data_IF_374915583949
#
_entry.id   IF_374915583949
#
_cell.length_a   1.000
_cell.length_b   1.000
_cell.length_c   1.000
_cell.angle_alpha   90.00
_cell.angle_beta   90.00
_cell.angle_gamma   90.00
#
_symmetry.space_group_name_H-M   'P 1'
#
loop_
_entity.id
_entity.type
_entity.pdbx_description
1 polymer ?
#
# COMPACT_ATOMS: atom_id res chain seq x y z
N UNK A 1 0.54 7.25 -29.32
CA UNK A 1 1.28 6.38 -29.25
C UNK A 1 1.49 6.10 -28.07
N UNK A 2 0.81 5.44 -26.70
CA UNK A 2 1.14 5.44 -25.28
C UNK A 2 2.36 3.80 -25.16
N UNK A 3 3.37 3.97 -24.83
CA UNK A 3 3.95 3.28 -24.31
C UNK A 3 3.57 2.45 -22.88
N UNK A 4 2.62 1.73 -22.73
CA UNK A 4 2.73 0.86 -21.74
C UNK A 4 3.64 -0.16 -21.99
N UNK A 5 4.37 -0.13 -21.05
CA UNK A 5 5.68 -0.76 -21.31
C UNK A 5 5.61 -2.15 -20.06
N UNK A 6 4.26 -2.40 -19.51
CA UNK A 6 4.27 -2.89 -19.01
C UNK A 6 2.69 -4.20 -18.63
N UNK A 7 2.27 -5.09 -18.96
CA UNK A 7 1.58 -6.26 -19.27
C UNK A 7 1.17 -6.08 -17.84
N UNK A 8 -0.47 -5.34 -17.30
CA UNK A 8 -0.82 -5.33 -16.58
C UNK A 8 -2.04 -6.25 -16.52
N UNK A 9 -2.53 -6.95 -16.16
CA UNK A 9 -3.53 -8.07 -16.08
C UNK A 9 -4.85 -7.20 -15.52
N UNK A 10 -6.24 -7.71 -16.21
CA UNK A 10 -7.46 -7.07 -15.80
C UNK A 10 -7.95 -6.09 -14.76
N UNK A 11 -6.85 -6.64 -13.64
CA UNK A 11 -7.01 -5.84 -12.17
C UNK A 11 -6.52 -4.60 -12.17
N UNK A 12 -5.52 -4.13 -12.79
CA UNK A 12 -4.73 -2.84 -12.87
C UNK A 12 -5.19 -1.89 -13.62
N UNK A 13 -5.91 -0.60 -12.88
CA UNK A 13 -6.33 0.41 -14.06
C UNK A 13 -5.07 1.31 -13.77
N UNK A 14 -4.71 2.11 -14.40
CA UNK A 14 -3.48 3.61 -14.46
C UNK A 14 -4.57 4.54 -14.36
N UNK A 15 -4.80 5.26 -13.21
CA UNK A 15 -5.58 6.67 -12.48
C UNK A 15 -4.74 7.61 -13.35
N UNK A 16 -3.54 7.49 -13.68
CA UNK A 16 -2.95 8.68 -13.66
C UNK A 16 -1.69 8.28 -15.30
N UNK A 17 -1.66 8.39 -16.15
CA UNK A 17 -0.74 7.67 -17.12
C UNK A 17 0.24 8.89 -17.31
N UNK A 18 1.32 9.19 -16.54
CA UNK A 18 2.37 10.00 -16.66
C UNK A 18 3.96 8.82 -16.83
N UNK A 19 4.90 9.82 -17.16
CA UNK A 19 5.94 9.60 -16.58
C UNK A 19 6.72 9.52 -15.30
N UNK A 20 6.99 8.31 -14.83
CA UNK A 20 7.37 8.23 -13.48
C UNK A 20 8.77 9.38 -13.55
N UNK A 21 9.16 9.64 -12.23
CA UNK A 21 10.64 10.54 -11.87
C UNK A 21 11.21 9.68 -12.05
N UNK A 22 12.30 10.69 -13.09
CA UNK A 22 13.87 9.80 -12.92
C UNK A 22 14.45 9.57 -12.14
N UNK A 23 14.71 10.21 -11.37
CA UNK A 23 14.80 9.37 -9.55
C UNK A 23 14.55 9.40 -8.46
N UNK A 24 13.02 8.53 -8.85
CA UNK A 24 12.70 7.52 -8.05
C UNK A 24 13.14 6.95 -7.12
N UNK A 25 12.73 7.29 -5.70
CA UNK A 25 13.42 6.98 -4.38
C UNK A 25 12.92 5.37 -4.02
N UNK A 26 11.43 5.14 -3.97
CA UNK A 26 10.41 4.01 -3.66
C UNK A 26 9.56 3.74 -4.73
N UNK A 27 8.99 2.88 -4.48
CA UNK A 27 7.38 2.55 -5.07
C UNK A 27 6.93 2.48 -4.06
N UNK A 28 5.50 3.33 -4.02
CA UNK A 28 4.46 3.65 -2.90
C UNK A 28 3.17 2.21 -2.67
N UNK A 29 2.78 1.57 -1.99
CA UNK A 29 1.27 1.06 -1.70
C UNK A 29 0.93 1.72 -0.94
N UNK A 30 0.04 1.97 -0.91
CA UNK A 30 -0.95 2.90 -0.01
C UNK A 30 -2.45 1.90 0.11
N UNK A 31 -1.96 1.46 1.17
CA UNK A 31 -2.97 0.71 1.67
C UNK A 31 -4.20 1.17 2.02
N UNK A 32 -5.57 0.90 1.94
CA UNK A 32 -6.47 1.61 2.05
C UNK A 32 -7.81 0.34 2.64
N UNK A 33 -8.63 0.08 1.59
CA UNK A 33 -9.27 -1.23 1.28
C UNK A 33 -9.00 -2.71 2.34
N UNK A 34 -7.81 -2.94 1.43
CA UNK A 34 -7.72 -4.58 1.58
C UNK A 34 -6.26 -4.44 3.06
N UNK A 35 -6.40 -4.17 3.90
CA UNK A 35 -6.14 -3.91 5.27
C UNK A 35 -5.04 -5.35 5.47
N UNK A 36 -4.36 -6.06 4.33
CA UNK A 36 -4.09 -7.21 5.16
C UNK A 36 -2.74 -7.50 3.96
N UNK A 37 -1.67 -8.05 4.92
CA UNK A 37 -0.48 -8.62 3.82
C UNK A 37 -0.32 -9.83 2.88
N UNK A 38 -1.26 -10.67 3.52
CA UNK A 38 -1.12 -12.24 2.51
C UNK A 38 -2.63 -11.77 1.48
N UNK A 39 -2.33 -12.64 0.31
CA UNK A 39 -2.91 -12.55 -0.98
C UNK A 39 -3.67 -11.49 -1.12
N UNK A 40 -3.16 -10.44 -1.21
CA UNK A 40 -2.98 -9.18 -1.38
C UNK A 40 -3.19 -8.83 -2.75
N UNK A 41 -3.99 -9.09 -4.20
CA UNK A 41 -3.48 -8.30 -5.15
C UNK A 41 -2.72 -7.48 -5.49
N UNK A 42 -2.99 -6.40 -4.55
CA UNK A 42 -2.74 -5.15 -4.91
C UNK A 42 -1.41 -4.88 -4.23
N UNK A 43 -1.24 -5.30 -3.87
CA UNK A 43 0.44 -5.34 -2.67
C UNK A 43 0.93 -6.64 -3.46
N UNK A 44 1.04 -7.64 -4.20
CA UNK A 44 1.53 -8.31 -4.87
C UNK A 44 2.15 -7.17 -6.38
N UNK A 45 1.23 -6.54 -7.34
CA UNK A 45 1.56 -6.04 -7.62
C UNK A 45 2.62 -4.51 -7.69
N UNK A 46 2.40 -4.56 -6.18
CA UNK A 46 3.17 -3.46 -5.86
C UNK A 46 4.70 -3.72 -5.31
N UNK A 47 4.86 -5.40 -5.55
CA UNK A 47 5.98 -5.96 -5.17
C UNK A 47 6.63 -6.27 -6.66
N UNK A 48 5.63 -7.21 -7.65
CA UNK A 48 6.57 -6.73 -9.33
C UNK A 48 6.52 -5.57 -9.27
N UNK A 49 6.19 -4.20 -9.06
CA UNK A 49 6.53 -3.05 -9.88
C UNK A 49 7.71 -1.95 -9.41
N UNK A 50 8.02 -2.65 -7.76
CA UNK A 50 9.23 -2.60 -7.12
C UNK A 50 10.39 -2.92 -7.49
N UNK A 51 10.64 -4.22 -7.87
CA UNK A 51 10.93 -5.25 -8.52
C UNK A 51 11.90 -4.82 -9.78
N UNK A 52 11.00 -4.45 -10.70
CA UNK A 52 10.73 -4.18 -12.16
C UNK A 52 11.66 -2.85 -12.25
N UNK A 53 11.35 -2.18 -11.11
CA UNK A 53 11.82 -0.74 -11.23
C UNK A 53 13.32 -0.90 -10.29
N UNK A 54 13.62 -1.60 -10.08
CA UNK A 54 14.64 -2.01 -8.99
C UNK A 54 14.62 -0.95 -8.13
N UNK A 55 13.30 -0.66 -7.30
CA UNK A 55 13.35 0.45 -6.63
C UNK A 55 12.69 -0.37 -5.13
N UNK A 56 13.25 0.20 -3.97
CA UNK A 56 12.10 -0.15 -2.58
C UNK A 56 10.99 -0.49 -2.54
N UNK A 57 10.17 -1.09 -2.08
CA UNK A 57 8.50 -0.82 -2.24
C UNK A 57 8.85 -0.63 -0.13
N UNK A 58 7.88 0.95 -0.25
CA UNK A 58 6.93 1.27 1.17
C UNK A 58 5.61 0.80 0.70
N UNK A 59 5.65 0.21 2.08
CA UNK A 59 4.17 0.01 2.22
C UNK A 59 3.38 0.75 3.49
N UNK A 60 2.58 1.70 3.65
CA UNK A 60 2.28 2.37 4.05
C UNK A 60 0.44 2.24 4.39
N UNK A 61 0.18 2.34 5.47
CA UNK A 61 -1.28 2.21 5.75
C UNK A 61 -1.58 3.51 6.60
N UNK A 62 -2.39 3.96 6.32
CA UNK A 62 -3.44 5.14 7.42
C UNK A 62 -4.33 4.92 7.68
N UNK A 63 -4.57 5.68 8.60
CA UNK A 63 -5.96 5.88 9.36
C UNK A 63 -6.35 7.02 10.10
N UNK A 64 -7.17 7.34 9.10
CA UNK A 64 -7.75 8.57 9.35
C UNK A 64 -8.66 9.16 11.10
N UNK A 65 -8.96 10.16 11.34
CA UNK A 65 -10.04 10.20 12.22
C UNK A 65 -12.00 10.89 12.02
N UNK A 66 -11.39 11.39 10.27
CA UNK A 66 -12.97 12.01 10.29
C UNK A 66 -13.46 11.17 9.31
N UNK A 67 -13.31 9.72 9.36
CA UNK A 67 -14.80 9.25 7.99
C UNK A 67 -15.93 9.32 8.83
N UNK A 68 -16.85 9.25 7.24
CA UNK A 68 -18.12 9.57 7.83
C UNK A 68 -18.54 8.82 8.39
N UNK A 69 -18.15 7.60 8.70
CA UNK A 69 -19.05 6.65 9.61
C UNK A 69 -18.09 5.83 10.87
N UNK A 70 -16.80 6.85 11.14
CA UNK A 70 -15.73 6.56 12.59
C UNK A 70 -16.93 6.43 13.90
N UNK A 71 -16.06 5.48 14.01
CA UNK A 71 -16.39 4.98 15.64
C UNK A 71 -15.52 4.24 16.65
N UNK A 72 -15.33 3.99 17.94
CA UNK A 72 -14.33 3.66 18.20
C UNK A 72 -14.55 2.39 18.38
N UNK A 73 -15.49 1.76 17.89
CA UNK A 73 -15.43 0.08 17.45
C UNK A 73 -14.10 0.01 15.89
N UNK A 74 -15.14 0.41 15.39
CA UNK A 74 -14.25 0.72 14.01
C UNK A 74 -12.57 0.99 14.45
N UNK A 75 -12.82 2.29 15.01
CA UNK A 75 -11.31 2.47 14.71
C UNK A 75 -10.76 1.01 16.05
N UNK A 76 -11.26 0.81 16.55
CA UNK A 76 -10.22 -0.48 17.30
C UNK A 76 -10.12 -1.21 16.82
N UNK A 77 -10.73 -2.27 16.24
CA UNK A 77 -11.13 -3.22 15.08
C UNK A 77 -10.00 -2.95 14.03
N UNK A 78 -9.72 -1.65 13.40
CA UNK A 78 -8.64 -1.51 12.69
C UNK A 78 -7.09 -1.13 12.93
N UNK A 79 -6.72 -0.84 14.83
CA UNK A 79 -5.53 -0.48 15.06
C UNK A 79 -5.43 -2.27 15.41
N UNK A 80 -6.11 -3.40 15.85
CA UNK A 80 -5.84 -4.12 16.15
C UNK A 80 -5.36 -4.85 15.04
N UNK A 81 -6.18 -4.93 13.70
CA UNK A 81 -5.58 -5.37 12.40
C UNK A 81 -4.26 -4.83 12.49
N UNK A 82 -4.02 -3.57 12.24
CA UNK A 82 -2.31 -2.36 11.68
C UNK A 82 -1.37 -2.84 12.66
N UNK A 83 -1.96 -3.82 14.08
CA UNK A 83 -1.11 -4.42 15.10
C UNK A 83 -0.32 -5.88 14.57
N UNK A 84 -1.47 -6.53 14.16
CA UNK A 84 -1.11 -7.72 13.30
C UNK A 84 -0.27 -7.54 11.84
N UNK A 85 -0.86 -6.17 11.40
CA UNK A 85 0.13 -6.21 10.09
C UNK A 85 1.56 -6.19 10.66
N UNK A 86 1.73 -4.74 11.27
CA UNK A 86 3.27 -4.54 12.23
C UNK A 86 4.15 -6.42 12.19
N UNK A 87 3.64 -6.60 13.20
CA UNK A 87 4.15 -7.85 13.57
C UNK A 87 4.53 -8.54 12.31
N UNK A 88 3.83 -9.21 11.80
CA UNK A 88 3.87 -9.64 10.05
C UNK A 88 4.96 -8.87 9.49
N UNK A 89 4.94 -7.35 9.15
CA UNK A 89 5.44 -7.00 8.35
C UNK A 89 7.17 -7.14 9.25
N UNK A 90 7.04 -7.06 10.48
CA UNK A 90 8.50 -7.48 11.57
C UNK A 90 8.99 -8.29 11.30
N UNK A 91 8.51 -9.66 11.10
CA UNK A 91 8.85 -10.96 10.95
C UNK A 91 9.35 -10.82 9.50
N UNK A 92 8.96 -10.57 8.43
CA UNK A 92 8.83 -10.77 7.10
C UNK A 92 9.98 -9.38 6.68
N UNK A 93 10.67 -8.86 7.43
CA UNK A 93 11.41 -7.60 6.81
C UNK A 93 11.17 -6.58 5.75
N UNK A 94 9.67 -6.28 5.84
CA UNK A 94 9.04 -5.49 4.91
C UNK A 94 9.29 -3.70 5.50
N UNK A 95 9.54 -2.74 4.47
CA UNK A 95 9.34 -1.26 4.90
C UNK A 95 8.01 -0.83 5.06
N UNK A 96 7.43 -1.15 6.33
CA UNK A 96 5.56 -0.64 6.31
C UNK A 96 5.45 -0.37 7.33
N UNK A 97 4.77 0.94 7.36
CA UNK A 97 4.55 2.27 7.65
C UNK A 97 3.27 2.52 8.39
N UNK A 98 2.84 2.10 9.31
CA UNK A 98 1.60 2.91 9.85
C UNK A 98 1.65 3.78 10.79
N UNK A 99 0.61 4.95 9.71
CA UNK A 99 0.20 5.88 10.44
C UNK A 99 -0.90 6.35 11.03
N UNK A 100 -0.87 6.09 12.13
CA UNK A 100 -2.61 6.77 13.27
C UNK A 100 -2.51 8.57 13.40
N UNK A 101 -3.71 8.72 12.45
CA UNK A 101 -3.80 9.98 13.18
C UNK A 101 -4.17 10.66 14.42
N UNK A 102 -3.31 11.15 15.43
CA UNK A 102 -3.56 11.59 16.76
C UNK A 102 -4.09 13.07 16.29
N UNK A 103 -5.14 13.35 17.50
CA UNK A 103 -5.69 14.89 17.63
C UNK A 103 -5.31 15.70 17.46
#
# INVERSE_FOLDING_TARGET
MGFSIYNYNNRVRILKDIKPPENGKYILYWMQAYRRMEHNHSLDFAFHLATKENLPLVIYEGLRMDYKWNSKRIHKFILEGMIDNILFAKENHLNYWAFVESP
#
